data_IF_681131787682
#
_entry.id   IF_681131787682
#
_cell.length_a   1.000
_cell.length_b   1.000
_cell.length_c   1.000
_cell.angle_alpha   90.00
_cell.angle_beta   90.00
_cell.angle_gamma   90.00
#
_symmetry.space_group_name_H-M   'P 1'
#
loop_
_entity.id
_entity.type
_entity.pdbx_description
1 polymer ?
#
# COMPACT_ATOMS: atom_id res chain seq x y z
N UNK A 1 17.75 -15.08 -15.19
CA UNK A 1 18.32 -15.70 -13.88
C UNK A 1 17.36 -16.97 -13.74
N UNK A 2 18.06 -17.85 -13.34
CA UNK A 2 17.84 -19.17 -12.80
C UNK A 2 17.39 -19.80 -11.09
N UNK A 3 17.72 -18.74 -10.45
CA UNK A 3 17.85 -18.65 -9.05
C UNK A 3 17.23 -17.22 -8.52
N UNK A 4 16.07 -17.28 -7.84
CA UNK A 4 15.22 -16.35 -7.14
C UNK A 4 16.34 -15.58 -6.22
N UNK A 5 16.51 -13.94 -6.38
CA UNK A 5 17.32 -13.14 -5.64
C UNK A 5 16.82 -12.54 -4.08
N UNK A 6 15.05 -13.53 -3.62
CA UNK A 6 14.88 -13.65 -2.77
C UNK A 6 15.10 -14.82 -1.88
N UNK A 7 14.99 -15.90 -2.59
CA UNK A 7 15.38 -17.21 -1.46
C UNK A 7 16.55 -17.58 -1.47
N UNK A 8 17.31 -17.34 -2.93
CA UNK A 8 18.56 -18.15 -3.49
C UNK A 8 18.33 -19.45 -4.02
N UNK A 9 17.21 -19.89 -4.23
CA UNK A 9 16.80 -21.68 -4.38
C UNK A 9 16.23 -21.19 -6.48
N UNK A 10 16.51 -22.02 -7.07
CA UNK A 10 15.70 -21.93 -8.19
C UNK A 10 14.19 -21.34 -8.75
N UNK A 11 13.95 -20.92 -9.69
CA UNK A 11 12.34 -19.90 -9.86
C UNK A 11 11.42 -21.14 -9.44
N UNK A 12 10.43 -20.93 -9.32
CA UNK A 12 9.58 -21.73 -9.04
C UNK A 12 8.34 -20.93 -9.20
N UNK A 13 7.61 -20.71 -10.70
CA UNK A 13 6.18 -20.15 -10.82
C UNK A 13 6.72 -18.88 -11.07
N UNK A 14 7.62 -18.89 -11.96
CA UNK A 14 8.00 -17.75 -12.19
C UNK A 14 7.28 -16.61 -12.02
N UNK A 15 7.60 -15.12 -11.70
CA UNK A 15 6.57 -14.14 -11.88
C UNK A 15 8.36 -13.05 -12.30
N UNK A 16 8.14 -12.38 -13.02
CA UNK A 16 8.92 -11.00 -14.22
C UNK A 16 7.99 -9.82 -13.78
N UNK A 17 8.97 -8.93 -13.60
CA UNK A 17 8.96 -7.43 -13.27
C UNK A 17 8.94 -7.00 -15.02
N UNK A 18 7.80 -6.12 -15.78
CA UNK A 18 8.00 -5.50 -17.34
C UNK A 18 9.26 -4.48 -16.69
N UNK A 19 8.65 -3.76 -16.11
CA UNK A 19 9.49 -2.52 -15.88
C UNK A 19 11.20 -2.63 -15.32
N UNK A 20 11.81 -3.58 -15.15
CA UNK A 20 12.93 -4.32 -15.31
C UNK A 20 13.58 -5.56 -15.34
N UNK A 21 12.66 -6.35 -16.12
CA UNK A 21 12.88 -7.86 -16.25
C UNK A 21 13.47 -8.83 -15.13
N UNK A 22 13.51 -8.40 -13.78
CA UNK A 22 13.71 -8.73 -12.96
C UNK A 22 12.69 -10.07 -12.15
N UNK A 23 13.41 -11.23 -12.07
CA UNK A 23 12.57 -12.34 -12.09
C UNK A 23 12.60 -13.43 -10.66
N UNK A 24 11.48 -13.78 -10.29
CA UNK A 24 11.63 -14.03 -8.26
C UNK A 24 10.32 -15.33 -8.86
N UNK A 25 10.60 -16.08 -7.64
CA UNK A 25 9.57 -17.41 -7.32
C UNK A 25 8.06 -16.81 -7.10
N UNK A 26 7.26 -16.54 -7.37
CA UNK A 26 5.80 -16.56 -7.14
C UNK A 26 5.74 -16.09 -5.94
N UNK A 27 5.47 -16.46 -4.96
CA UNK A 27 5.31 -16.56 -3.58
C UNK A 27 6.20 -15.35 -3.05
N UNK A 28 7.88 -15.46 -3.28
CA UNK A 28 8.57 -14.78 -2.61
C UNK A 28 8.85 -13.38 -3.20
N UNK A 29 7.81 -12.52 -4.63
CA UNK A 29 7.97 -11.51 -4.88
C UNK A 29 6.26 -11.33 -4.29
N UNK A 30 5.21 -11.80 -4.28
CA UNK A 30 4.13 -11.45 -3.76
C UNK A 30 4.12 -11.22 -2.13
N UNK A 31 4.55 -12.16 -1.83
CA UNK A 31 4.93 -11.52 0.01
C UNK A 31 5.52 -10.04 -0.23
N UNK A 32 6.76 -10.04 -0.67
CA UNK A 32 7.45 -8.54 -1.24
C UNK A 32 6.68 -7.48 -1.26
N UNK A 33 5.86 -7.59 -2.00
CA UNK A 33 5.40 -6.30 -2.49
C UNK A 33 3.73 -6.07 -1.65
N UNK A 34 3.46 -7.25 -0.84
CA UNK A 34 2.64 -6.99 0.18
C UNK A 34 2.83 -5.37 1.12
N UNK A 35 4.28 -4.90 0.98
CA UNK A 35 4.34 -3.75 1.85
C UNK A 35 5.42 -2.96 0.92
N UNK A 36 6.10 -3.17 -0.39
CA UNK A 36 7.30 -2.77 -0.95
C UNK A 36 6.97 -2.54 -1.88
N UNK A 37 6.79 -1.62 -2.52
CA UNK A 37 6.63 -0.69 -4.05
C UNK A 37 7.56 -0.27 -4.76
N UNK A 38 9.04 -1.44 -4.60
CA UNK A 38 10.14 -1.41 -5.15
C UNK A 38 10.90 -2.97 -5.58
N UNK A 39 11.32 -2.87 -6.71
CA UNK A 39 11.98 -4.18 -7.02
C UNK A 39 13.55 -4.56 -5.91
N UNK A 40 13.07 -5.98 -5.64
CA UNK A 40 14.03 -6.18 -4.51
C UNK A 40 15.81 -6.18 -5.00
N UNK A 41 15.87 -5.88 -6.51
CA UNK A 41 17.37 -5.74 -6.92
C UNK A 41 17.84 -4.79 -7.53
N UNK A 42 16.91 -4.14 -8.33
CA UNK A 42 16.88 -2.90 -8.65
C UNK A 42 16.70 -1.61 -8.27
N UNK A 43 15.74 -1.68 -7.09
CA UNK A 43 14.89 -0.58 -6.78
C UNK A 43 13.86 -0.07 -7.25
N UNK A 44 13.68 -0.49 -8.42
CA UNK A 44 12.59 0.26 -9.50
C UNK A 44 11.11 0.15 -9.24
N UNK A 45 10.79 0.69 -9.17
CA UNK A 45 9.19 1.58 -8.63
C UNK A 45 8.61 -0.01 -9.11
N UNK A 46 7.99 -0.86 -8.54
CA UNK A 46 6.67 -1.89 -8.84
C UNK A 46 5.20 -1.48 -8.97
N UNK A 47 4.85 -1.44 -9.10
CA UNK A 47 3.16 -1.86 -9.41
C UNK A 47 2.87 -3.30 -9.94
N UNK A 48 1.87 -3.63 -9.29
CA UNK A 48 1.31 -5.11 -9.23
C UNK A 48 1.02 -5.62 -11.03
N UNK A 49 0.65 -4.26 -11.90
CA UNK A 49 0.75 -4.53 -12.82
C UNK A 49 1.66 -4.43 -13.96
N UNK A 50 2.86 -4.63 -13.05
CA UNK A 50 4.11 -4.63 -13.54
C UNK A 50 4.61 -6.12 -13.32
N UNK A 51 3.80 -7.15 -12.99
CA UNK A 51 3.91 -8.59 -13.03
C UNK A 51 2.85 -9.48 -14.35
N UNK A 52 4.42 -9.88 -14.88
CA UNK A 52 3.85 -11.17 -16.21
C UNK A 52 4.38 -12.18 -15.50
N UNK A 53 3.40 -12.96 -15.83
CA UNK A 53 4.12 -14.45 -15.58
C UNK A 53 3.78 -15.43 -16.86
N UNK A 54 4.64 -16.37 -17.16
CA UNK A 54 4.73 -17.59 -18.67
C UNK A 54 3.00 -17.87 -18.68
N UNK A 55 2.21 -18.32 -17.86
CA UNK A 55 0.93 -18.20 -17.82
C UNK A 55 -0.03 -16.92 -17.72
N UNK A 56 -0.71 -16.50 -19.13
CA UNK A 56 -1.18 -15.73 -18.91
C UNK A 56 -2.33 -15.60 -17.97
N UNK A 57 -2.47 -15.12 -16.79
CA UNK A 57 -3.86 -15.03 -15.97
C UNK A 57 -4.79 -14.03 -16.08
N UNK A 58 -5.67 -14.47 -15.95
CA UNK A 58 -7.22 -13.83 -16.77
C UNK A 58 -7.51 -12.37 -15.19
N UNK A 59 -7.76 -11.23 -16.18
CA UNK A 59 -7.96 -10.03 -15.61
C UNK A 59 -8.70 -9.78 -14.36
N UNK A 60 -9.39 -11.18 -14.53
CA UNK A 60 -9.88 -11.82 -12.51
C UNK A 60 -9.67 -11.94 -11.76
N UNK A 61 -8.15 -13.19 -12.23
CA UNK A 61 -7.67 -13.46 -10.81
C UNK A 61 -6.45 -12.16 -10.48
N UNK A 62 -5.75 -11.38 -11.71
CA UNK A 62 -5.14 -10.57 -11.17
C UNK A 62 -6.09 -9.67 -10.21
N UNK A 63 -6.89 -9.16 -10.65
CA UNK A 63 -8.09 -8.17 -9.38
C UNK A 63 -8.13 -8.62 -7.98
N UNK A 64 -8.12 -9.71 -8.02
CA UNK A 64 -8.37 -10.64 -6.73
C UNK A 64 -6.86 -10.84 -6.06
N UNK A 65 -5.73 -10.22 -6.62
CA UNK A 65 -4.39 -10.44 -6.42
C UNK A 65 -4.28 -8.92 -5.76
N UNK A 66 -4.53 -8.27 -6.80
CA UNK A 66 -4.52 -6.62 -5.97
C UNK A 66 -5.58 -6.59 -4.77
N UNK A 67 -6.64 -6.60 -5.18
CA UNK A 67 -7.61 -7.04 -3.56
C UNK A 67 -7.01 -7.47 -2.36
N UNK A 68 -6.32 -8.35 -2.53
CA UNK A 68 -5.39 -9.10 -0.90
C UNK A 68 -4.40 -8.13 -1.04
N UNK A 69 -3.60 -7.55 -1.84
CA UNK A 69 -2.56 -6.84 -1.34
C UNK A 69 -2.88 -5.59 -1.05
N UNK A 70 -3.66 -4.62 -1.61
CA UNK A 70 -4.46 -3.54 -0.81
C UNK A 70 -4.79 -3.81 0.36
N UNK A 71 -5.72 -4.56 0.54
CA UNK A 71 -6.33 -5.33 2.20
C UNK A 71 -4.95 -5.03 2.87
N UNK A 72 -3.83 -6.39 2.64
CA UNK A 72 -3.09 -6.32 4.11
C UNK A 72 -2.23 -5.25 3.62
N UNK A 73 -1.98 -4.76 2.85
CA UNK A 73 -0.98 -2.87 2.93
C UNK A 73 -2.20 -1.81 4.06
N UNK A 74 -3.14 -2.16 3.44
CA UNK A 74 -4.44 -1.83 4.51
C UNK A 74 -4.46 -2.35 6.22
N UNK A 75 -4.49 -3.26 6.12
CA UNK A 75 -4.12 -4.03 7.53
C UNK A 75 -2.68 -3.54 8.33
N UNK A 76 -1.86 -3.12 7.85
CA UNK A 76 -0.50 -2.74 8.07
C UNK A 76 -1.00 -1.42 8.48
N UNK A 77 -1.34 -0.34 7.50
CA UNK A 77 -1.59 1.02 7.92
C UNK A 77 -2.03 1.14 9.05
N UNK A 78 -2.83 0.11 9.45
CA UNK A 78 -4.26 0.14 10.57
C UNK A 78 -3.57 -0.25 11.98
N UNK A 79 -2.39 -0.88 11.59
CA UNK A 79 -1.89 -1.92 12.67
C UNK A 79 -0.82 -0.63 13.37
N UNK A 80 -0.08 0.05 12.53
CA UNK A 80 0.64 1.69 12.82
C UNK A 80 -0.18 2.63 13.92
N UNK A 81 -1.04 2.90 12.98
CA UNK A 81 -1.59 3.93 13.14
C UNK A 81 -2.58 3.42 14.55
N UNK A 82 -3.07 1.97 14.70
CA UNK A 82 -4.04 2.61 16.18
C UNK A 82 -2.58 1.71 17.06
N UNK A 83 -1.50 0.95 16.92
CA UNK A 83 0.17 1.26 17.62
C UNK A 83 0.05 2.54 18.64
N UNK A 84 -0.02 3.89 17.98
CA UNK A 84 0.57 5.27 18.26
C UNK A 84 -0.95 5.52 18.77
N UNK A 85 -2.30 5.67 17.89
CA UNK A 85 -3.55 5.93 17.72
C UNK A 85 -4.60 5.34 18.50
N UNK A 86 -4.71 4.47 19.44
CA UNK A 86 -5.95 3.65 19.83
C UNK A 86 -7.19 3.59 19.01
N UNK A 87 -7.41 5.02 19.18
CA UNK A 87 -8.79 5.29 19.09
C UNK A 87 -8.69 5.74 17.87
N UNK A 88 -7.93 5.90 16.40
CA UNK A 88 -7.93 6.18 15.36
C UNK A 88 -8.65 5.35 14.46
N UNK A 89 -9.31 5.66 13.47
CA UNK A 89 -9.90 4.56 12.31
C UNK A 89 -9.51 5.21 11.43
N UNK A 90 -9.00 4.42 9.99
CA UNK A 90 -8.95 4.86 8.66
C UNK A 90 -10.34 4.36 8.32
N UNK A 91 -11.30 5.65 7.74
CA UNK A 91 -12.71 5.28 7.02
C UNK A 91 -12.64 6.22 6.06
N UNK A 92 -13.49 6.09 4.88
CA UNK A 92 -13.42 7.03 3.55
C UNK A 92 -13.76 8.20 3.82
N UNK A 93 -12.36 9.24 4.43
CA UNK A 93 -12.28 10.15 4.30
C UNK A 93 -12.04 10.44 6.31
N UNK A 94 -10.85 11.77 6.16
CA UNK A 94 -10.25 11.55 7.44
C UNK A 94 -10.89 13.37 7.57
N UNK A 95 -10.70 13.63 9.18
CA UNK A 95 -10.46 15.18 9.20
C UNK A 95 -9.13 15.82 9.52
N UNK A 96 -9.04 17.26 9.53
CA UNK A 96 -7.88 17.77 9.63
C UNK A 96 -6.94 17.44 10.37
N UNK A 97 -7.31 16.78 11.73
CA UNK A 97 -6.99 16.49 12.95
C UNK A 97 -6.80 14.80 12.74
N UNK A 98 -7.51 14.29 12.36
CA UNK A 98 -7.31 12.77 12.31
C UNK A 98 -5.81 12.59 10.80
N UNK A 99 -5.59 13.66 10.18
CA UNK A 99 -5.12 13.48 9.02
C UNK A 99 -3.44 13.57 9.72
N UNK A 100 -3.48 14.91 10.75
CA UNK A 100 -2.66 15.15 11.22
C UNK A 100 -1.86 13.90 12.26
N UNK A 101 -2.80 13.13 13.34
CA UNK A 101 -2.25 12.35 13.93
C UNK A 101 -2.06 10.78 13.38
N UNK A 102 -2.64 10.69 12.11
CA UNK A 102 -2.11 9.41 11.29
C UNK A 102 -0.60 9.77 10.23
N UNK A 103 -0.46 11.20 9.85
CA UNK A 103 0.86 11.55 9.20
C UNK A 103 2.19 11.42 11.06
N UNK A 104 1.53 11.67 12.04
CA UNK A 104 2.61 11.70 13.06
C UNK A 104 2.62 10.24 13.55
N UNK A 105 1.63 8.68 13.28
CA UNK A 105 1.82 7.88 13.40
C UNK A 105 2.86 6.98 12.50
N UNK A 106 2.35 7.38 10.85
CA UNK A 106 3.35 7.07 9.73
C UNK A 106 4.72 7.39 9.67
N UNK A 107 5.71 8.90 10.35
CA UNK A 107 6.22 9.22 10.17
C UNK A 107 7.26 8.68 11.11
N UNK A 108 6.97 7.86 12.12
CA UNK A 108 7.61 6.97 12.42
C UNK A 108 8.06 5.67 12.06
N UNK A 109 7.14 5.62 11.09
CA UNK A 109 7.45 3.97 10.29
C UNK A 109 7.38 4.31 8.71
N UNK A 110 8.87 4.58 7.82
CA UNK A 110 8.99 4.68 6.55
C UNK A 110 8.06 3.71 5.59
N UNK A 111 7.71 2.31 6.24
CA UNK A 111 6.99 1.59 5.00
C UNK A 111 5.75 1.82 5.59
N UNK A 112 5.48 2.28 6.84
CA UNK A 112 3.90 2.99 6.67
C UNK A 112 3.81 3.93 5.72
N UNK A 113 4.73 4.99 6.01
CA UNK A 113 4.30 6.29 4.85
C UNK A 113 4.49 5.88 3.69
N UNK A 114 5.26 4.90 3.18
CA UNK A 114 5.41 4.92 1.44
C UNK A 114 3.79 4.21 1.44
N UNK A 115 3.11 2.73 1.98
CA UNK A 115 1.70 2.22 2.25
C UNK A 115 0.94 3.48 1.76
N UNK A 116 0.91 4.60 2.98
CA UNK A 116 -0.10 5.89 2.67
C UNK A 116 0.30 6.67 1.45
N UNK A 117 1.41 6.56 1.29
CA UNK A 117 1.70 7.48 0.04
C UNK A 117 0.98 6.87 -1.46
N UNK A 118 1.12 5.40 -0.84
CA UNK A 118 0.08 4.38 -2.54
C UNK A 118 -0.65 4.57 -2.60
N UNK A 119 -1.50 4.59 -1.06
CA UNK A 119 -2.99 4.10 -0.87
C UNK A 119 -3.94 5.22 -1.02
N UNK A 120 -3.61 6.29 -0.43
CA UNK A 120 -4.27 7.74 -0.31
C UNK A 120 -4.23 8.86 -1.29
N UNK A 121 -3.16 8.57 -2.15
CA UNK A 121 -3.26 9.60 -2.88
C UNK A 121 -4.52 10.57 -3.66
N UNK A 122 -5.29 9.59 -3.97
CA UNK A 122 -7.10 10.12 -4.17
C UNK A 122 -7.75 10.30 -3.14
N UNK A 123 -7.75 10.12 -1.54
CA UNK A 123 -8.59 10.22 -0.28
C UNK A 123 -8.14 11.07 0.22
N UNK A 124 -9.20 12.24 0.44
CA UNK A 124 -9.31 13.71 0.52
C UNK A 124 -9.93 13.77 1.98
N UNK A 125 -9.44 15.09 2.64
CA UNK A 125 -10.61 15.46 4.17
C UNK A 125 -11.27 15.45 3.88
N UNK A 126 -12.70 15.21 4.82
CA UNK A 126 -13.95 15.89 5.21
C UNK A 126 -14.14 16.75 5.42
N UNK A 127 -14.04 17.84 4.18
CA UNK A 127 -14.44 19.19 4.82
C UNK A 127 -15.94 19.26 5.60
N UNK A 128 -15.29 19.77 6.53
CA UNK A 128 -16.95 19.69 7.34
C UNK A 128 -16.94 21.03 7.41
N UNK A 129 -18.04 21.24 6.30
CA UNK A 129 -18.39 22.79 6.30
C UNK A 129 -19.67 23.19 7.34
N UNK A 130 -18.58 23.53 8.78
CA UNK A 130 -18.99 23.93 9.70
C UNK A 130 -20.61 24.98 9.18
N UNK A 131 -21.51 24.74 8.98
CA UNK A 131 -22.82 25.41 8.44
C UNK A 131 -23.54 25.59 9.99
N UNK A 132 -22.99 25.06 11.17
CA UNK A 132 -24.14 25.35 12.40
C UNK A 132 -23.39 25.85 13.89
N UNK A 133 -22.09 26.64 13.08
CA UNK A 133 -22.03 27.71 14.26
C UNK A 133 -21.66 28.83 13.66
N UNK A 134 -22.81 29.77 13.22
CA UNK A 134 -23.23 30.82 12.81
C UNK A 134 -24.46 31.13 13.60
N UNK A 135 -24.45 30.99 15.10
CA UNK A 135 -25.45 31.57 15.21
C UNK A 135 -24.62 31.91 16.96
N UNK A 136 -23.95 32.76 17.61
CA UNK A 136 -23.65 33.23 18.38
C UNK A 136 -22.03 34.04 17.90
N UNK A 137 -22.21 35.32 18.69
CA UNK A 137 -21.31 36.57 18.41
C UNK A 137 -21.66 37.34 17.23
N UNK A 138 -22.83 38.23 16.67
CA UNK A 138 -22.36 39.13 16.47
C UNK A 138 -23.34 40.26 17.14
N UNK A 139 -23.27 40.80 18.41
CA UNK A 139 -23.38 42.34 19.10
C UNK A 139 -23.78 41.49 20.62
#
# INVERSE_FOLDING_TARGET
MTECPICYETVVNELCLTNCSHSFCKSCITEWVKFNSVCPVCRANTNVRDFISNESYSAHVMQYYFNDLNKHKMDYLVSVIQGVFPQLSITDGYTNLEFYQIKQAIDFDYRAKCIFEEVFVNFKPRVIHCCQLAHFIIL
#
